data_IF_079961209713
#
_entry.id   IF_079961209713
#
_cell.length_a   1.000
_cell.length_b   1.000
_cell.length_c   1.000
_cell.angle_alpha   90.00
_cell.angle_beta   90.00
_cell.angle_gamma   90.00
#
_symmetry.space_group_name_H-M   'P 1'
#
loop_
_entity.id
_entity.type
_entity.pdbx_description
1 polymer ?
#
# COMPACT_ATOMS: atom_id res chain seq x y z
N UNK A 1 13.91 29.36 10.19
CA UNK A 1 14.66 29.70 9.29
C UNK A 1 14.37 31.77 9.29
N UNK A 2 16.10 32.14 9.29
CA UNK A 2 15.79 33.43 8.66
C UNK A 2 15.52 34.08 7.89
N UNK A 3 14.49 34.96 7.22
CA UNK A 3 14.50 35.15 5.91
C UNK A 3 15.23 36.53 5.56
N UNK A 4 16.51 35.90 5.37
CA UNK A 4 17.30 36.70 4.39
C UNK A 4 17.26 37.34 2.91
N UNK A 5 17.39 38.25 2.72
CA UNK A 5 16.87 38.83 1.54
C UNK A 5 17.12 38.01 0.35
N UNK A 6 17.75 37.19 0.22
CA UNK A 6 17.49 35.75 -0.72
C UNK A 6 17.20 35.22 0.11
N UNK A 7 15.90 34.24 0.10
CA UNK A 7 15.16 33.23 0.63
C UNK A 7 15.49 31.98 -0.70
N UNK A 8 16.33 31.48 -0.45
CA UNK A 8 16.97 30.57 -1.41
C UNK A 8 15.54 29.14 -1.04
N UNK A 9 15.31 29.40 -0.25
CA UNK A 9 13.91 27.41 0.17
C UNK A 9 13.07 27.91 -0.98
N UNK A 10 12.16 26.65 -1.24
CA UNK A 10 10.78 26.54 -1.87
C UNK A 10 10.17 26.16 -1.36
N UNK A 11 10.04 26.89 0.00
CA UNK A 11 8.76 26.35 0.63
C UNK A 11 8.30 28.26 1.65
N UNK A 12 7.82 28.55 1.25
CA UNK A 12 7.13 29.54 2.45
C UNK A 12 7.08 29.59 3.64
N UNK A 13 6.70 30.31 4.48
CA UNK A 13 6.92 30.51 5.63
C UNK A 13 6.56 29.86 6.77
N UNK A 14 4.99 29.40 5.90
CA UNK A 14 4.17 28.65 6.60
C UNK A 14 4.55 26.95 5.87
N UNK A 15 5.56 26.98 5.47
CA UNK A 15 5.82 25.39 5.13
C UNK A 15 5.03 25.24 3.67
N UNK A 16 4.38 25.91 3.05
CA UNK A 16 3.86 25.82 1.79
C UNK A 16 4.19 25.91 0.31
N UNK A 17 4.14 25.09 -0.16
CA UNK A 17 5.21 24.84 -1.56
C UNK A 17 5.07 26.46 -2.26
N UNK A 18 5.89 26.76 -2.51
CA UNK A 18 5.87 27.98 -3.16
C UNK A 18 5.52 27.88 -4.83
N UNK A 19 5.50 29.08 -5.37
CA UNK A 19 4.99 29.14 -7.17
C UNK A 19 6.11 28.56 -7.82
N UNK A 20 7.52 28.45 -7.70
CA UNK A 20 8.67 27.86 -8.38
C UNK A 20 8.25 26.16 -8.44
N UNK A 21 8.06 25.53 -7.15
CA UNK A 21 8.23 24.63 -6.82
C UNK A 21 6.63 23.55 -7.74
N UNK A 22 5.47 24.48 -7.29
CA UNK A 22 4.61 23.99 -7.61
C UNK A 22 4.45 24.05 -8.99
N UNK A 23 5.11 24.88 -10.19
CA UNK A 23 5.60 24.98 -11.60
C UNK A 23 6.02 23.29 -11.83
N UNK A 24 7.63 23.68 -11.35
CA UNK A 24 8.29 22.47 -11.55
C UNK A 24 7.77 21.15 -11.16
N UNK A 25 6.70 20.85 -10.49
CA UNK A 25 6.12 19.35 -10.13
C UNK A 25 4.85 19.62 -11.24
N UNK A 26 4.37 20.07 -11.89
CA UNK A 26 3.29 20.12 -12.80
C UNK A 26 3.16 18.93 -13.64
N UNK A 27 4.18 18.72 -14.52
CA UNK A 27 4.18 17.99 -15.06
C UNK A 27 4.06 16.11 -14.87
N UNK A 28 5.17 16.03 -13.51
CA UNK A 28 4.68 14.90 -12.89
C UNK A 28 3.71 14.59 -12.22
N UNK A 29 2.96 15.41 -11.51
CA UNK A 29 1.56 15.02 -10.82
C UNK A 29 0.23 13.77 -11.52
N UNK A 30 -0.03 13.94 -13.09
CA UNK A 30 -0.62 13.56 -13.57
C UNK A 30 0.30 11.94 -13.78
N UNK A 31 1.26 12.24 -14.41
CA UNK A 31 2.10 10.90 -14.42
C UNK A 31 2.65 10.04 -13.03
N UNK A 32 2.86 10.37 -12.10
CA UNK A 32 2.82 9.81 -11.23
C UNK A 32 1.64 9.48 -10.37
N UNK A 33 0.60 9.85 -10.39
CA UNK A 33 -0.89 9.69 -9.89
C UNK A 33 -1.48 8.35 -11.35
N UNK A 34 -1.29 8.56 -12.62
CA UNK A 34 -1.61 7.21 -13.26
C UNK A 34 -0.73 6.12 -13.13
N UNK A 35 0.62 6.08 -12.46
CA UNK A 35 1.74 4.99 -12.21
C UNK A 35 1.05 4.48 -10.61
N UNK A 36 0.74 5.65 -9.82
CA UNK A 36 0.10 4.99 -8.44
C UNK A 36 -1.23 4.59 -8.46
N UNK A 37 -1.89 4.74 -9.46
CA UNK A 37 -3.60 4.33 -9.82
C UNK A 37 -3.13 3.02 -10.31
N UNK A 38 -2.04 2.51 -11.66
CA UNK A 38 -1.89 1.73 -11.90
C UNK A 38 -1.52 0.35 -10.66
N UNK A 39 -0.71 1.24 -9.80
CA UNK A 39 -0.19 0.00 -8.89
C UNK A 39 -1.52 -0.32 -7.43
N UNK A 40 -1.78 0.46 -7.82
CA UNK A 40 -3.63 -0.29 -6.54
C UNK A 40 -4.26 -0.43 -7.34
N UNK A 41 -4.40 -0.14 -8.54
CA UNK A 41 -5.50 -1.32 -9.29
C UNK A 41 -4.96 -2.79 -9.57
N UNK A 42 -3.16 -3.07 -9.51
CA UNK A 42 -3.05 -3.77 -10.21
C UNK A 42 -3.18 -5.03 -8.77
N UNK A 43 -3.21 -4.15 -7.76
CA UNK A 43 -2.90 -5.03 -6.53
C UNK A 43 -3.99 -5.42 -5.69
N UNK A 44 -5.16 -4.76 -5.98
CA UNK A 44 -6.20 -5.00 -5.59
C UNK A 44 -7.29 -6.39 -7.15
N UNK A 45 -6.85 -6.03 -7.78
CA UNK A 45 -6.91 -6.99 -9.08
C UNK A 45 -6.79 -8.71 -8.70
N UNK A 46 -5.08 -8.50 -8.01
CA UNK A 46 -4.35 -9.59 -7.68
C UNK A 46 -5.35 -10.10 -5.99
N UNK A 47 -5.43 -9.31 -5.49
CA UNK A 47 -6.30 -9.57 -4.25
C UNK A 47 -7.66 -10.18 -4.84
N UNK A 48 -8.43 -8.72 -5.20
CA UNK A 48 -9.99 -9.86 -5.63
C UNK A 48 -10.07 -11.09 -6.24
N UNK A 49 -9.18 -11.37 -7.11
CA UNK A 49 -8.58 -12.41 -8.19
C UNK A 49 -8.64 -13.65 -7.60
N UNK A 50 -7.43 -13.55 -6.13
CA UNK A 50 -7.37 -14.69 -5.41
C UNK A 50 -8.27 -15.44 -4.17
N UNK A 51 -8.99 -14.47 -3.77
CA UNK A 51 -10.13 -14.68 -2.96
C UNK A 51 -11.18 -15.54 -3.72
N UNK A 52 -11.48 -15.27 -5.51
CA UNK A 52 -12.17 -15.88 -6.16
C UNK A 52 -11.77 -16.77 -6.79
N UNK A 53 -10.77 -16.91 -6.94
CA UNK A 53 -10.36 -18.55 -7.07
C UNK A 53 -10.56 -19.23 -6.20
N UNK A 54 -10.09 -19.25 -4.93
CA UNK A 54 -9.73 -19.76 -3.84
C UNK A 54 -11.13 -20.07 -3.28
N UNK A 55 -11.97 -19.15 -3.68
CA UNK A 55 -13.42 -19.69 -3.02
C UNK A 55 -14.01 -21.07 -3.92
N UNK A 56 -12.99 -20.92 -5.07
CA UNK A 56 -13.63 -22.31 -6.09
C UNK A 56 -13.73 -23.94 -5.83
N UNK A 57 -12.59 -24.24 -5.18
CA UNK A 57 -11.84 -25.23 -4.37
C UNK A 57 -12.61 -26.22 -3.63
N UNK A 58 -12.89 -27.15 -4.45
CA UNK A 58 -14.08 -27.88 -3.27
C UNK A 58 -12.99 -28.60 -2.30
N UNK A 59 -13.29 -28.42 -1.30
CA UNK A 59 -12.23 -29.41 -0.34
C UNK A 59 -12.83 -30.67 0.37
N UNK A 60 -13.50 -31.51 -0.38
CA UNK A 60 -13.74 -32.48 0.06
C UNK A 60 -12.74 -33.50 0.25
N UNK A 61 -11.87 -33.63 -0.26
CA UNK A 61 -10.50 -34.37 -0.17
C UNK A 61 -10.26 -34.40 1.39
N UNK A 62 -10.19 -33.14 1.88
CA UNK A 62 -9.41 -32.71 3.32
C UNK A 62 -10.70 -33.37 4.22
N UNK A 63 -9.91 -34.49 5.10
CA UNK A 63 -10.49 -34.63 6.65
C UNK A 63 -10.08 -33.72 7.65
N UNK A 64 -11.15 -33.21 8.26
CA UNK A 64 -11.53 -31.86 9.32
C UNK A 64 -10.88 -32.68 10.32
N UNK A 65 -10.18 -32.72 11.50
CA UNK A 65 -10.66 -33.31 12.21
C UNK A 65 -11.26 -32.82 13.84
N UNK A 66 -12.05 -33.94 13.98
CA UNK A 66 -13.67 -33.21 15.19
C UNK A 66 -13.12 -32.19 16.63
N UNK A 67 -11.48 -32.15 16.62
CA UNK A 67 -11.15 -31.59 18.13
C UNK A 67 -9.75 -31.15 17.61
N UNK A 68 -9.61 -29.62 18.40
CA UNK A 68 -8.09 -29.13 18.15
C UNK A 68 -7.34 -29.75 18.67
N UNK A 69 -6.23 -30.76 18.00
CA UNK A 69 -5.38 -31.23 18.71
C UNK A 69 -4.40 -30.35 19.52
N UNK A 70 -4.42 -30.14 20.73
CA UNK A 70 -3.90 -29.43 21.81
C UNK A 70 -2.76 -30.15 21.94
N UNK A 71 -1.71 -29.72 21.20
CA UNK A 71 0.17 -29.68 20.90
C UNK A 71 0.24 -29.51 22.57
N UNK A 72 -0.15 -29.12 23.18
CA UNK A 72 0.38 -28.85 25.13
C UNK A 72 0.33 -30.24 25.77
N UNK A 73 -0.04 -31.81 25.22
CA UNK A 73 -0.08 -32.45 26.15
C UNK A 73 0.88 -33.58 25.57
N UNK A 74 1.46 -33.15 24.32
CA UNK A 74 2.98 -34.19 24.13
C UNK A 74 4.38 -33.89 24.17
N UNK A 75 4.44 -32.36 25.00
CA UNK A 75 5.91 -32.36 25.25
C UNK A 75 6.30 -32.15 26.59
N UNK A 76 5.17 -33.30 27.34
CA UNK A 76 5.95 -33.95 28.37
C UNK A 76 6.19 -35.23 28.47
N UNK A 77 6.19 -35.88 27.39
CA UNK A 77 6.55 -37.53 27.86
C UNK A 77 8.00 -37.59 27.31
#
# INVERSE_FOLDING_TARGET
MPAGIFNSTYYGKDARAGAALLRARKPYLVKNAVTGACLVGCTIAIYAYTLRAIGQEDFSDVKVPEAPVDRKAEQKK
#
